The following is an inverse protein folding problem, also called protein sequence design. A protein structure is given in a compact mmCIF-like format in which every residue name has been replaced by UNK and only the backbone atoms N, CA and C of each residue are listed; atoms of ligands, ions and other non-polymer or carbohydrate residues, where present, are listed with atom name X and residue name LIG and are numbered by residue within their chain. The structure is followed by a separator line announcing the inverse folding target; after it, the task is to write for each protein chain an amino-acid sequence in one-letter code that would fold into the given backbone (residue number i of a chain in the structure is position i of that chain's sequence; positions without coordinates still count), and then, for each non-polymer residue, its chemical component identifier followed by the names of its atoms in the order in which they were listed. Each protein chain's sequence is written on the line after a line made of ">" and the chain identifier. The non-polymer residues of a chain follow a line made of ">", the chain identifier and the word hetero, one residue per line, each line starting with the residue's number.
data_IF_043881157882
#
_entry.id   IF_043881157882
#
_cell.length_a   1.000
_cell.length_b   1.000
_cell.length_c   1.000
_cell.angle_alpha   90.00
_cell.angle_beta   90.00
_cell.angle_gamma   90.00
#
_symmetry.space_group_name_H-M   'P 1'
#
loop_
_entity.id
_entity.type
_entity.pdbx_description
1 polymer ?
#
# COMPACT_ATOMS: atom_id res chain seq x y z
N UNK A 1 17.04 7.54 -14.46
CA UNK A 1 15.95 7.96 -14.75
C UNK A 1 14.97 7.30 -14.94
N UNK A 2 14.14 7.03 -13.87
CA UNK A 2 12.54 6.04 -14.10
C UNK A 2 11.60 7.31 -14.27
N UNK A 3 11.23 6.34 -15.63
CA UNK A 3 10.20 7.42 -16.06
C UNK A 3 8.67 6.63 -16.15
N UNK A 4 7.80 7.16 -15.25
CA UNK A 4 6.31 6.47 -15.06
C UNK A 4 6.13 5.03 -14.33
N UNK A 5 4.51 5.45 -13.38
CA UNK A 5 4.02 4.45 -13.01
C UNK A 5 3.10 3.21 -13.83
N UNK A 6 3.20 1.71 -13.54
CA UNK A 6 2.27 1.21 -14.06
C UNK A 6 0.83 0.89 -13.59
N UNK A 7 0.30 2.05 -14.37
CA UNK A 7 -1.37 1.72 -14.17
C UNK A 7 -1.94 0.57 -15.58
N UNK A 8 -2.09 -0.58 -14.97
CA UNK A 8 -2.09 -1.97 -15.92
C UNK A 8 -3.42 -1.36 -17.16
N UNK A 9 -3.31 -0.51 -17.68
CA UNK A 9 -3.95 -0.45 -18.76
C UNK A 9 -2.98 -0.66 -20.27
N UNK A 10 -3.11 -1.82 -20.61
CA UNK A 10 -2.78 -2.42 -21.70
C UNK A 10 -2.12 -1.38 -22.36
N UNK A 11 -2.70 -0.36 -23.25
CA UNK A 11 -2.43 0.73 -24.30
C UNK A 11 -1.24 1.64 -23.50
N UNK A 12 -1.15 2.07 -22.16
CA UNK A 12 -0.06 2.72 -21.79
C UNK A 12 1.06 2.66 -21.73
N UNK A 13 1.46 1.39 -21.36
CA UNK A 13 2.47 0.28 -20.77
C UNK A 13 3.22 0.53 -22.17
N UNK A 14 2.89 -0.11 -22.92
CA UNK A 14 3.52 -0.13 -24.35
C UNK A 14 4.27 1.54 -24.84
N UNK A 15 3.27 2.35 -25.27
CA UNK A 15 4.38 3.79 -25.50
C UNK A 15 5.60 3.68 -24.74
N UNK A 16 5.48 3.66 -23.70
CA UNK A 16 6.47 3.67 -22.86
C UNK A 16 8.07 2.78 -22.97
N UNK A 17 7.77 1.83 -23.18
CA UNK A 17 8.71 0.90 -23.95
C UNK A 17 9.42 0.74 -24.49
N UNK A 18 9.17 1.19 -25.66
CA UNK A 18 9.14 1.61 -27.07
C UNK A 18 10.14 2.75 -27.45
N UNK A 19 11.28 2.48 -27.20
CA UNK A 19 12.28 3.03 -27.34
C UNK A 19 14.03 3.74 -26.56
N UNK A 20 13.63 2.67 -25.87
CA UNK A 20 15.55 1.76 -25.43
C UNK A 20 15.52 0.55 -25.28
N UNK A 21 16.07 -0.45 -26.21
CA UNK A 21 16.18 -1.32 -25.80
C UNK A 21 16.42 -1.98 -24.86
N UNK A 22 17.48 -1.50 -23.98
CA UNK A 22 18.30 -2.39 -22.93
C UNK A 22 17.07 -2.19 -21.88
N UNK A 23 16.12 -1.26 -21.78
CA UNK A 23 14.53 -1.53 -20.54
C UNK A 23 13.80 -2.43 -20.98
N UNK A 24 13.39 -2.40 -22.50
CA UNK A 24 12.74 -3.53 -22.99
C UNK A 24 13.09 -4.84 -22.53
N UNK A 25 14.35 -5.19 -22.74
CA UNK A 25 14.77 -6.33 -22.27
C UNK A 25 14.80 -6.49 -20.49
N UNK A 26 15.21 -5.55 -20.04
CA UNK A 26 15.28 -5.65 -18.41
C UNK A 26 13.84 -5.73 -18.09
N UNK A 27 12.77 -5.04 -18.53
CA UNK A 27 11.09 -5.23 -18.01
C UNK A 27 10.97 -6.68 -18.51
N UNK A 28 11.06 -7.15 -19.95
CA UNK A 28 10.64 -8.34 -19.99
C UNK A 28 11.55 -10.06 -19.29
N UNK A 29 12.60 -9.65 -18.68
CA UNK A 29 13.16 -10.26 -17.87
C UNK A 29 12.66 -10.26 -16.15
N UNK A 30 11.90 -9.62 -15.56
CA UNK A 30 11.18 -9.42 -14.53
C UNK A 30 9.96 -9.17 -14.31
N UNK A 31 9.17 -10.47 -14.07
CA UNK A 31 7.69 -10.13 -13.69
C UNK A 31 7.69 -9.30 -11.78
N UNK A 32 7.10 -7.94 -12.39
CA UNK A 32 7.06 -7.43 -11.05
C UNK A 32 5.69 -7.10 -10.65
N UNK A 33 5.23 -7.07 -9.48
CA UNK A 33 3.78 -7.23 -9.06
C UNK A 33 3.64 -5.61 -8.04
N UNK A 34 3.17 -4.63 -8.23
CA UNK A 34 2.51 -3.73 -7.51
C UNK A 34 1.15 -3.71 -7.00
N UNK A 35 0.68 -4.45 -5.97
CA UNK A 35 -0.31 -4.19 -5.10
C UNK A 35 -0.93 -3.33 -4.54
N UNK A 36 -2.16 -2.53 -4.73
CA UNK A 36 -2.81 -1.49 -3.74
C UNK A 36 -3.40 -2.27 -2.88
N UNK A 37 -2.54 -2.15 -1.61
CA UNK A 37 -3.26 -3.48 -0.72
C UNK A 37 -3.14 -5.01 -0.59
N UNK A 38 -2.74 -4.87 0.54
CA UNK A 38 -2.48 -6.65 0.64
C UNK A 38 -3.55 -7.31 1.62
N UNK A 39 -3.57 -8.79 1.64
CA UNK A 39 -4.96 -8.83 2.20
C UNK A 39 -4.71 -8.90 3.84
N UNK A 40 -3.40 -8.63 4.25
CA UNK A 40 -3.15 -8.97 5.26
C UNK A 40 -3.30 -6.85 5.83
N UNK A 41 -3.09 -5.84 5.27
CA UNK A 41 -3.00 -4.54 5.90
C UNK A 41 -5.33 -4.37 5.91
N UNK A 42 -5.49 -4.99 4.55
CA UNK A 42 -7.08 -5.16 4.24
C UNK A 42 -8.13 -5.28 5.28
N UNK A 43 -7.78 -6.67 5.68
CA UNK A 43 -8.43 -7.78 6.83
C UNK A 43 -7.49 -6.84 8.09
N UNK A 44 -6.65 -7.35 8.49
CA UNK A 44 -5.70 -7.38 9.61
C UNK A 44 -5.93 -5.83 10.40
N UNK A 45 -6.34 -4.93 10.00
CA UNK A 45 -6.07 -3.14 9.92
C UNK A 45 -7.70 -3.33 10.86
N UNK A 46 -8.22 -3.41 9.56
CA UNK A 46 -10.21 -3.15 9.75
C UNK A 46 -10.67 -4.11 10.98
N UNK A 47 -9.83 -5.37 11.25
CA UNK A 47 -10.66 -5.97 11.87
C UNK A 47 -10.16 -6.13 13.12
N UNK A 48 -8.60 -5.56 13.28
CA UNK A 48 -8.16 -5.24 14.53
C UNK A 48 -8.94 -3.94 14.89
N UNK A 49 -9.13 -2.92 14.50
CA UNK A 49 -9.84 -1.81 14.87
C UNK A 49 -11.56 -2.17 15.19
N UNK A 50 -11.86 -3.34 14.50
CA UNK A 50 -13.71 -3.80 14.97
C UNK A 50 -13.33 -4.72 16.44
N UNK A 51 -11.97 -5.39 16.83
CA UNK A 51 -12.04 -6.30 17.76
C UNK A 51 -11.59 -4.56 19.03
N UNK A 52 -10.71 -4.09 18.90
CA UNK A 52 -10.50 -2.94 19.57
C UNK A 52 -12.19 -2.02 20.25
N UNK A 53 -12.82 -2.16 19.23
CA UNK A 53 -14.09 -1.42 19.49
C UNK A 53 -15.44 -2.89 20.28
N UNK A 54 -14.96 -3.72 19.85
CA UNK A 54 -15.97 -5.24 21.09
C UNK A 54 -16.42 -5.44 20.16
N UNK A 55 -16.55 -5.58 18.41
CA UNK A 55 -17.52 -5.56 17.74
C UNK A 55 -17.62 -6.82 16.81
N UNK A 56 -16.04 -7.71 17.32
CA UNK A 56 -15.75 -8.95 17.20
C UNK A 56 -15.29 -9.46 18.69
N UNK A 57 -15.06 -10.98 18.71
CA UNK A 57 -14.31 -11.51 19.66
C UNK A 57 -13.24 -12.04 19.24
N UNK A 58 -12.10 -12.31 20.22
CA UNK A 58 -10.51 -12.13 20.32
C UNK A 58 -10.76 -13.71 19.13
N UNK A 59 -11.52 -14.52 19.57
CA UNK A 59 -11.30 -15.82 18.28
C UNK A 59 -11.58 -15.74 16.93
N UNK A 60 -12.51 -14.55 17.05
CA UNK A 60 -13.50 -14.56 16.03
C UNK A 60 -11.95 -13.41 14.90
N UNK A 61 -11.40 -12.89 15.18
CA UNK A 61 -9.96 -11.84 15.01
C UNK A 61 -9.32 -12.95 14.81
N UNK A 62 -9.22 -14.01 15.67
CA UNK A 62 -7.83 -15.41 15.00
C UNK A 62 -8.19 -15.94 14.13
N UNK A 63 -9.25 -16.39 13.98
CA UNK A 63 -9.89 -17.27 12.86
C UNK A 63 -10.10 -16.06 11.53
N UNK A 64 -10.22 -14.85 11.43
CA UNK A 64 -9.77 -14.30 9.86
C UNK A 64 -8.29 -14.05 9.97
N UNK A 65 -7.84 -13.66 10.89
CA UNK A 65 -5.88 -13.85 10.23
C UNK A 65 -5.73 -15.37 10.26
N UNK A 66 -6.29 -16.18 10.64
CA UNK A 66 -5.95 -17.86 10.13
C UNK A 66 -6.24 -17.81 8.62
N UNK A 67 -7.23 -17.35 8.00
CA UNK A 67 -7.64 -17.87 6.75
C UNK A 67 -6.99 -16.65 5.69
N UNK A 68 -6.55 -15.15 6.28
CA UNK A 68 -5.56 -14.59 5.68
C UNK A 68 -4.17 -15.28 5.23
N UNK A 69 -3.78 -15.81 6.38
CA UNK A 69 -2.33 -16.51 6.36
C UNK A 69 -2.76 -18.09 5.12
N UNK A 70 -3.54 -18.54 5.09
CA UNK A 70 -4.04 -19.50 4.22
C UNK A 70 -3.77 -18.96 2.86
N UNK A 71 -4.47 -17.88 2.71
CA UNK A 71 -4.56 -17.14 1.28
C UNK A 71 -3.32 -16.82 0.62
N UNK A 72 -2.42 -16.36 1.86
CA UNK A 72 -1.00 -15.73 1.57
C UNK A 72 0.08 -16.95 1.19
N UNK A 73 -0.27 -18.21 1.39
CA UNK A 73 0.26 -19.49 1.19
C UNK A 73 0.23 -19.94 -0.07
N UNK A 74 -1.45 -19.94 -0.30
CA UNK A 74 -1.82 -20.77 -1.23
C UNK A 74 -1.81 -20.05 -2.83
N UNK A 75 -2.14 -18.65 -2.79
CA UNK A 75 -1.58 -17.63 -3.54
C UNK A 75 -0.49 -17.04 -3.91
N UNK A 76 0.66 -17.87 -2.95
CA UNK A 76 2.56 -17.13 -3.33
C UNK A 76 2.31 -15.46 -2.88
N UNK A 77 1.20 -15.10 -2.22
CA UNK A 77 1.14 -13.72 -1.73
C UNK A 77 1.96 -13.54 -0.53
N UNK A 78 3.44 -12.34 -0.84
CA UNK A 78 4.16 -12.05 0.24
C UNK A 78 3.69 -11.91 1.76
N UNK A 79 4.03 -12.45 2.51
CA UNK A 79 3.47 -12.02 4.13
C UNK A 79 4.04 -10.92 4.31
N UNK A 80 3.52 -10.05 5.09
CA UNK A 80 3.65 -8.72 5.77
C UNK A 80 5.07 -8.77 6.22
N UNK A 81 4.97 -10.11 7.64
CA UNK A 81 5.84 -10.45 8.21
C UNK A 81 7.69 -10.64 7.83
N UNK A 82 7.47 -10.73 6.38
CA UNK A 82 8.77 -11.02 5.77
C UNK A 82 9.22 -9.49 4.84
N UNK A 83 8.24 -8.73 4.81
CA UNK A 83 8.37 -7.88 4.16
C UNK A 83 9.49 -6.85 4.57
N UNK A 84 10.43 -5.78 3.29
CA UNK A 84 10.91 -5.07 4.09
C UNK A 84 10.25 -3.60 4.39
N UNK A 85 9.64 -3.18 4.82
CA UNK A 85 8.89 -1.62 5.16
C UNK A 85 9.45 -0.60 5.60
N UNK A 86 8.63 0.26 4.07
CA UNK A 86 9.87 2.23 3.91
C UNK A 86 8.09 2.56 4.78
N UNK A 87 8.49 3.90 5.83
CA UNK A 87 7.18 4.53 5.78
C UNK A 87 7.45 5.51 5.20
N UNK A 88 6.55 6.76 4.68
CA UNK A 88 6.86 7.95 3.83
C UNK A 88 5.56 8.78 4.25
N UNK A 89 6.03 10.07 4.53
CA UNK A 89 4.91 11.06 5.26
C UNK A 89 4.92 11.83 4.18
N UNK A 90 3.07 12.04 3.19
CA UNK A 90 3.07 12.63 2.20
C UNK A 90 2.52 13.53 2.45
N UNK A 91 2.30 14.05 3.84
CA UNK A 91 1.82 15.83 4.05
C UNK A 91 2.74 16.98 3.60
N UNK A 92 4.12 16.68 3.05
CA UNK A 92 4.68 17.57 3.04
C UNK A 92 5.38 17.82 1.54
N UNK A 93 4.77 16.58 0.56
CA UNK A 93 4.78 16.19 -0.58
C UNK A 93 3.95 16.51 -2.09
N UNK A 94 4.52 17.04 -2.81
CA UNK A 94 4.05 17.06 -3.74
C UNK A 94 3.33 15.84 -5.17
N UNK A 95 2.30 15.53 -4.85
CA UNK A 95 2.18 14.47 -6.14
C UNK A 95 3.24 13.60 -7.05
N UNK A 96 4.16 14.51 -7.24
CA UNK A 96 5.18 14.42 -8.22
C UNK A 96 5.77 13.85 -7.65
N UNK A 97 6.48 14.87 -6.48
CA UNK A 97 7.90 14.13 -5.66
C UNK A 97 7.35 12.30 -4.82
N UNK A 98 6.24 12.17 -4.26
CA UNK A 98 5.57 11.36 -4.10
C UNK A 98 6.03 9.97 -5.14
N UNK A 99 5.45 10.51 -6.48
CA UNK A 99 5.57 9.37 -7.25
C UNK A 99 7.09 9.39 -7.82
N UNK A 100 7.80 10.16 -7.58
CA UNK A 100 9.31 9.73 -8.14
C UNK A 100 10.07 9.08 -6.51
N UNK A 101 9.99 9.01 -5.57
CA UNK A 101 10.57 8.27 -4.34
C UNK A 101 9.56 7.23 -4.63
N UNK A 102 8.06 6.96 -4.67
CA UNK A 102 7.69 5.55 -5.08
C UNK A 102 8.47 4.11 -5.87
N UNK A 103 8.57 5.35 -6.93
CA UNK A 103 9.44 4.93 -8.12
C UNK A 103 11.05 4.27 -8.23
N UNK A 104 11.53 5.55 -7.06
CA UNK A 104 13.23 5.22 -6.97
C UNK A 104 13.18 3.88 -5.95
N UNK A 105 12.26 3.46 -5.60
CA UNK A 105 11.88 2.28 -4.34
C UNK A 105 11.51 1.30 -4.57
N UNK A 106 10.81 1.05 -5.87
CA UNK A 106 10.25 0.10 -6.78
C UNK A 106 11.43 -0.83 -7.50
N UNK A 107 12.69 0.52 -8.38
CA UNK A 107 13.73 -0.22 -8.68
C UNK A 107 14.61 -0.41 -8.03
N UNK A 108 15.06 -0.02 -6.91
CA UNK A 108 15.71 -0.66 -5.46
C UNK A 108 15.20 -2.03 -5.43
N UNK A 109 14.20 -1.88 -5.42
CA UNK A 109 13.45 -3.29 -5.19
C UNK A 109 13.94 -4.32 -5.79
N UNK A 110 13.64 -4.24 -7.48
CA UNK A 110 14.09 -4.78 -8.62
C UNK A 110 15.33 -5.39 -8.82
N UNK A 111 15.90 -4.32 -8.05
CA UNK A 111 17.67 -4.66 -7.93
C UNK A 111 18.35 -5.84 -7.22
N UNK A 112 17.18 -5.69 -6.11
CA UNK A 112 17.48 -6.73 -4.84
C UNK A 112 16.64 -7.62 -5.13
N UNK A 113 15.97 -7.68 -6.06
CA UNK A 113 15.30 -9.22 -5.73
C UNK A 113 14.18 -9.62 -4.60
N UNK A 114 14.29 -8.36 -3.96
CA UNK A 114 13.11 -8.55 -2.75
C UNK A 114 11.78 -7.98 -2.71
N UNK A 115 11.34 -8.02 -1.99
CA UNK A 115 9.62 -7.54 -1.89
C UNK A 115 9.73 -6.33 -0.84
N UNK A 116 8.83 -5.93 -0.92
CA UNK A 116 9.30 -4.02 -0.30
C UNK A 116 7.04 -3.43 -0.23
N UNK A 117 6.83 -3.49 0.87
CA UNK A 117 5.95 -2.77 1.42
C UNK A 117 6.13 -1.56 1.59
N UNK A 118 5.07 -0.26 1.38
CA UNK A 118 5.43 1.18 1.69
C UNK A 118 4.57 1.70 2.12
N UNK A 119 4.38 2.13 3.53
CA UNK A 119 3.50 2.79 4.06
C UNK A 119 3.61 4.03 3.62
N UNK A 120 2.72 5.23 2.74
CA UNK A 120 1.88 6.28 2.49
C UNK A 120 1.14 6.74 3.46
N UNK A 121 2.05 7.43 4.78
CA UNK A 121 1.12 8.12 5.76
C UNK A 121 0.72 9.64 5.35
N UNK A 122 -0.06 10.45 6.57
CA UNK A 122 -0.03 11.41 6.12
C UNK A 122 0.04 12.07 7.77
N UNK A 123 1.26 13.06 8.11
CA UNK A 123 0.81 13.81 9.35
C UNK A 123 0.09 14.54 9.43
N UNK A 124 -0.49 15.09 8.47
CA UNK A 124 -1.35 16.15 8.82
C UNK A 124 -3.03 15.62 7.72
N UNK A 125 -3.86 15.31 9.29
CA UNK A 125 -5.02 14.54 8.71
C UNK A 125 -6.13 15.70 8.24
N UNK A 126 -5.85 16.75 8.63
CA UNK A 126 -6.88 18.04 7.76
C UNK A 126 -6.31 17.88 6.48
N UNK A 127 -5.56 18.29 6.03
CA UNK A 127 -5.10 17.52 4.05
C UNK A 127 -5.60 16.27 3.54
N UNK A 128 -5.67 15.49 4.71
CA UNK A 128 -6.34 14.32 4.55
C UNK A 128 -7.56 14.40 3.78
N UNK A 129 -8.46 14.76 5.14
CA UNK A 129 -9.73 15.35 4.69
C UNK A 129 -9.93 16.27 3.61
N UNK A 130 -9.50 17.42 3.38
CA UNK A 130 -9.75 18.18 2.15
C UNK A 130 -9.34 17.28 1.12
N UNK A 131 -8.48 16.16 1.06
CA UNK A 131 -8.23 15.10 -0.19
C UNK A 131 -9.49 14.85 -0.50
N UNK A 132 -9.85 13.96 0.64
CA UNK A 132 -11.06 13.01 1.23
C UNK A 132 -12.44 13.77 0.12
N UNK A 133 -12.93 15.01 0.68
CA UNK A 133 -13.75 15.55 0.65
C UNK A 133 -13.75 16.07 -1.14
N UNK A 134 -12.50 15.95 -2.27
CA UNK A 134 -12.36 16.13 -3.49
C UNK A 134 -12.75 15.26 -4.04
N UNK A 135 -12.32 14.26 -3.78
CA UNK A 135 -12.15 12.93 -4.36
C UNK A 135 -12.59 11.51 -3.96
N UNK A 136 -13.44 12.01 -2.58
CA UNK A 136 -13.90 10.57 -1.66
C UNK A 136 -15.35 10.24 -2.88
N UNK A 137 -15.72 8.57 -2.67
CA UNK A 137 -17.30 8.23 -3.41
C UNK A 137 -18.09 9.11 -2.06
N UNK A 138 -19.18 8.87 -2.56
CA UNK A 138 -20.31 9.48 -2.29
C UNK A 138 -20.40 8.86 -0.66
N UNK A 139 -20.24 7.84 0.03
CA UNK A 139 -20.46 7.48 1.11
C UNK A 139 -19.25 7.62 2.12
N UNK A 140 -18.02 8.46 1.69
CA UNK A 140 -16.79 9.04 2.14
C UNK A 140 -16.83 10.00 2.43
N UNK A 141 -17.46 10.90 1.82
CA UNK A 141 -17.32 12.27 1.89
C UNK A 141 -18.05 12.70 3.52
N UNK A 142 -18.83 11.63 4.22
CA UNK A 142 -18.95 12.34 5.10
C UNK A 142 -18.11 11.65 6.48
N UNK A 143 -16.55 11.03 5.95
CA UNK A 143 -16.22 10.21 6.86
C UNK A 143 -15.76 11.76 8.02
N UNK A 144 -15.95 11.35 9.77
CA UNK A 144 -15.58 12.10 10.88
C UNK A 144 -14.38 12.08 10.77
N UNK A 145 -13.57 13.05 11.09
CA UNK A 145 -12.35 13.52 11.58
C UNK A 145 -11.32 12.30 12.34
N UNK A 146 -12.50 12.05 13.92
CA UNK A 146 -12.22 11.01 14.63
C UNK A 146 -12.39 9.50 13.79
N UNK A 147 -12.58 9.07 12.78
CA UNK A 147 -13.02 7.77 12.21
C UNK A 147 -11.13 7.63 11.40
N UNK A 148 -10.66 9.39 10.39
CA UNK A 148 -9.86 9.27 10.08
C UNK A 148 -8.39 9.11 11.31
N UNK A 149 -8.31 9.25 12.49
CA UNK A 149 -7.61 9.09 13.30
C UNK A 149 -7.28 8.11 13.74
N UNK A 150 -8.57 7.35 13.91
CA UNK A 150 -8.29 6.02 14.51
C UNK A 150 -7.79 5.03 13.25
N UNK A 151 -8.43 5.45 11.98
CA UNK A 151 -7.32 4.25 10.95
C UNK A 151 -6.08 4.69 10.88
N UNK A 152 -5.72 6.04 10.64
CA UNK A 152 -4.41 6.31 11.23
C UNK A 152 -3.52 6.20 12.31
N UNK A 153 -4.13 6.00 12.99
CA UNK A 153 -3.58 5.24 14.42
C UNK A 153 -3.21 3.85 14.28
N UNK A 154 -4.25 2.80 13.61
CA UNK A 154 -4.32 1.80 13.33
C UNK A 154 -3.07 1.06 12.85
N UNK A 155 -2.92 1.92 11.16
CA UNK A 155 -2.31 1.73 10.43
C UNK A 155 -0.27 2.08 11.28
N UNK A 156 -0.52 3.40 12.19
CA UNK A 156 0.91 3.53 12.84
C UNK A 156 1.29 2.61 13.65
N UNK A 157 0.16 1.89 14.56
CA UNK A 157 0.71 0.95 15.28
C UNK A 157 0.90 -0.36 14.83
N UNK A 158 0.41 -0.37 13.80
CA UNK A 158 0.52 -2.00 12.52
C UNK A 158 2.09 -2.02 12.00
N UNK A 159 2.68 -0.88 11.44
CA UNK A 159 4.16 -0.47 11.18
C UNK A 159 4.96 -0.15 12.41
N UNK A 160 4.24 0.44 13.62
CA UNK A 160 5.37 1.11 14.82
C UNK A 160 5.73 -0.05 15.47
N UNK A 161 5.03 -1.27 15.57
CA UNK A 161 5.29 -2.62 16.09
C UNK A 161 6.53 -3.53 15.02
N UNK A 162 6.80 -3.53 14.08
CA UNK A 162 7.51 -4.07 13.39
C UNK A 162 8.66 -3.47 13.06
N UNK A 163 9.29 -2.32 13.74
CA UNK A 163 10.75 -1.92 13.40
C UNK A 163 11.32 -2.63 14.61
#
# INVERSE_FOLDING_TARGET
>A
MVKEFIDYSPVKGKAYLEGEPEREAFANTKSIVVMERGPFDSVGIFTRQSLREGRITQEGYDLLMQKVREMELQYGIPSSTNLHIEQRDMALMSAQNVYDSLKASIYKTVENKGDLLIYLYSSNPQKQLQNIEKRGREGEKNYNVDYLLKINQAYSDLFANRN
#
